data_IF_762514823924
#
_entry.id   IF_762514823924
#
_cell.length_a   1.000
_cell.length_b   1.000
_cell.length_c   1.000
_cell.angle_alpha   90.00
_cell.angle_beta   90.00
_cell.angle_gamma   90.00
#
_symmetry.space_group_name_H-M   'P 1'
#
loop_
_entity.id
_entity.type
_entity.pdbx_description
1 polymer ?
#
# COMPACT_ATOMS: atom_id res chain seq x y z
N UNK A 1 38.05 0.21 -51.51
CA UNK A 1 39.55 -0.28 -51.54
C UNK A 1 40.21 0.82 -50.79
N UNK A 2 41.59 0.02 -50.30
CA UNK A 2 41.73 -1.21 -49.42
C UNK A 2 41.88 -0.91 -48.04
N UNK A 3 42.12 -2.45 -48.07
CA UNK A 3 42.38 -2.60 -46.24
C UNK A 3 43.80 -2.79 -46.12
N UNK A 4 44.29 -2.27 -44.92
CA UNK A 4 45.29 -2.85 -44.35
C UNK A 4 45.15 -3.11 -42.86
N UNK A 5 45.65 -4.26 -42.03
CA UNK A 5 45.92 -5.23 -40.85
C UNK A 5 47.17 -4.90 -40.06
N UNK A 6 46.81 -4.58 -39.04
CA UNK A 6 48.17 -4.62 -37.86
C UNK A 6 48.19 -4.96 -36.32
N UNK A 7 48.07 -6.21 -36.21
CA UNK A 7 48.17 -6.46 -34.53
C UNK A 7 49.63 -6.33 -34.23
N UNK A 8 50.07 -6.40 -33.20
CA UNK A 8 51.11 -6.00 -32.37
C UNK A 8 50.70 -6.41 -30.97
N UNK A 9 51.22 -7.84 -30.67
CA UNK A 9 51.17 -8.28 -29.34
C UNK A 9 52.56 -7.92 -28.26
N UNK A 10 52.35 -7.56 -27.35
CA UNK A 10 53.52 -7.57 -26.70
C UNK A 10 53.46 -7.85 -24.91
N UNK A 11 53.83 -9.32 -24.80
CA UNK A 11 54.05 -9.26 -23.31
C UNK A 11 55.42 -9.51 -22.66
N UNK A 12 55.12 -9.01 -21.46
CA UNK A 12 56.33 -9.13 -20.84
C UNK A 12 55.69 -9.40 -19.20
N UNK A 13 55.80 -10.55 -18.54
CA UNK A 13 55.79 -10.97 -16.98
C UNK A 13 57.46 -10.33 -16.65
N UNK A 14 57.32 -10.19 -15.20
CA UNK A 14 58.45 -9.97 -14.50
C UNK A 14 58.01 -10.14 -12.84
N UNK A 15 58.02 -10.81 -12.23
CA UNK A 15 57.49 -10.91 -10.69
C UNK A 15 57.88 -9.81 -9.66
N UNK A 16 57.59 -10.51 -8.43
CA UNK A 16 57.14 -9.60 -7.24
C UNK A 16 57.90 -9.59 -6.56
N UNK A 17 57.78 -8.01 -6.19
CA UNK A 17 58.70 -7.30 -4.88
C UNK A 17 58.59 -7.07 -3.48
N UNK A 18 58.67 -8.33 -2.79
CA UNK A 18 58.84 -8.24 -1.41
C UNK A 18 58.70 -7.21 -0.72
N UNK A 19 58.54 -6.24 0.50
CA UNK A 19 59.42 -4.86 1.11
C UNK A 19 58.31 -5.49 2.72
N UNK A 20 59.20 -6.34 3.49
CA UNK A 20 59.17 -6.41 4.53
C UNK A 20 59.68 -5.45 5.63
N UNK A 21 59.01 -4.61 6.20
CA UNK A 21 59.32 -3.77 7.52
C UNK A 21 59.07 -4.28 8.73
N UNK A 22 59.43 -3.99 9.91
CA UNK A 22 59.31 -4.55 11.43
C UNK A 22 58.16 -4.33 12.21
N UNK A 23 58.22 -4.91 12.78
CA UNK A 23 57.00 -5.09 14.18
C UNK A 23 57.74 -4.22 14.95
N UNK A 24 56.92 -3.10 15.46
CA UNK A 24 57.25 -2.45 16.63
C UNK A 24 56.07 -2.84 18.07
N UNK A 25 56.31 -3.87 18.67
CA UNK A 25 55.33 -3.51 19.82
C UNK A 25 55.62 -2.79 21.32
N UNK A 26 54.52 -1.79 21.40
CA UNK A 26 54.30 -1.33 22.57
C UNK A 26 53.35 -1.33 23.06
N UNK A 27 53.10 -1.87 24.41
CA UNK A 27 52.18 -2.56 25.52
C UNK A 27 51.50 -1.01 26.09
N UNK A 28 50.65 -1.03 25.57
CA UNK A 28 49.80 0.08 26.68
C UNK A 28 48.09 -0.73 26.84
N UNK A 29 47.65 -0.51 27.94
CA UNK A 29 46.62 -1.24 28.85
C UNK A 29 45.24 -1.29 28.19
N UNK A 30 44.36 -2.26 28.26
CA UNK A 30 43.07 -2.85 27.78
C UNK A 30 42.31 -1.54 28.09
N UNK A 31 41.62 -1.13 27.14
CA UNK A 31 39.93 -0.78 26.90
C UNK A 31 39.64 -1.28 25.07
N UNK A 32 39.15 -3.00 25.13
CA UNK A 32 38.43 -2.74 23.77
C UNK A 32 37.57 -2.75 24.18
N UNK A 33 36.85 -1.13 23.63
CA UNK A 33 35.25 -0.79 23.36
C UNK A 33 35.51 -1.50 22.05
N UNK A 34 35.28 -2.43 21.89
CA UNK A 34 34.26 -3.27 20.69
C UNK A 34 32.84 -2.34 20.53
N UNK A 35 32.76 -1.42 20.11
CA UNK A 35 31.86 -0.93 18.83
C UNK A 35 31.22 -2.17 18.31
N UNK A 36 29.90 -2.73 19.08
CA UNK A 36 29.38 -3.60 18.15
C UNK A 36 28.99 -2.86 17.14
N UNK A 37 29.31 -3.33 16.29
CA UNK A 37 28.89 -2.80 15.00
C UNK A 37 27.24 -4.21 14.59
N UNK A 38 26.38 -3.79 14.90
CA UNK A 38 24.82 -4.24 14.90
C UNK A 38 25.00 -4.82 13.35
N UNK A 39 25.42 -5.75 13.28
CA UNK A 39 24.93 -7.26 11.82
C UNK A 39 23.87 -7.26 12.32
N UNK A 40 22.96 -6.72 11.06
CA UNK A 40 21.75 -8.02 11.48
C UNK A 40 21.81 -8.79 11.78
N UNK A 41 21.18 -9.76 12.70
CA UNK A 41 20.94 -11.53 12.84
C UNK A 41 20.23 -11.62 11.63
N UNK A 42 20.64 -12.62 10.98
CA UNK A 42 19.81 -13.21 9.93
C UNK A 42 18.63 -14.22 10.83
N UNK A 43 17.73 -13.91 10.42
CA UNK A 43 16.65 -14.77 10.81
C UNK A 43 16.41 -15.95 10.80
N UNK A 44 16.29 -16.44 11.94
CA UNK A 44 16.12 -17.81 12.13
C UNK A 44 15.19 -18.51 11.57
N UNK A 45 15.01 -18.91 10.11
CA UNK A 45 13.92 -19.26 9.23
C UNK A 45 13.33 -20.70 9.96
N UNK A 46 14.10 -21.66 11.26
CA UNK A 46 13.28 -22.39 12.17
C UNK A 46 12.44 -22.18 12.96
N UNK A 47 12.72 -21.04 13.40
CA UNK A 47 11.58 -20.30 14.15
C UNK A 47 10.71 -19.52 13.86
N UNK A 48 11.20 -19.27 12.82
CA UNK A 48 9.81 -18.80 12.43
C UNK A 48 8.99 -19.79 11.57
N UNK A 49 9.31 -21.39 11.40
CA UNK A 49 8.73 -22.17 10.62
C UNK A 49 7.90 -23.17 12.10
N UNK A 50 8.58 -22.68 13.02
CA UNK A 50 7.72 -22.79 14.06
C UNK A 50 6.59 -22.23 14.27
N UNK A 51 6.91 -21.04 14.52
CA UNK A 51 5.82 -20.20 14.92
C UNK A 51 4.99 -20.31 13.71
N UNK A 52 4.74 -20.05 12.47
CA UNK A 52 3.58 -20.43 11.50
C UNK A 52 3.08 -21.58 11.69
N UNK A 53 4.08 -23.23 12.03
CA UNK A 53 3.15 -24.20 12.45
C UNK A 53 2.23 -23.86 13.72
N UNK A 54 2.40 -23.05 14.17
CA UNK A 54 1.55 -22.75 15.54
C UNK A 54 0.79 -22.07 15.44
N UNK A 55 0.80 -20.85 14.35
CA UNK A 55 -0.40 -20.39 13.82
C UNK A 55 -1.09 -20.97 13.24
N UNK A 56 -0.95 -21.80 12.32
CA UNK A 56 -2.02 -22.57 11.44
C UNK A 56 -2.72 -23.63 11.76
N UNK A 57 -2.05 -23.96 12.96
CA UNK A 57 -2.38 -25.11 13.75
C UNK A 57 -3.44 -24.73 15.42
N UNK A 58 -3.33 -23.12 15.69
CA UNK A 58 -3.81 -23.21 16.35
C UNK A 58 -5.41 -22.11 15.70
N UNK A 59 -5.20 -21.96 14.44
CA UNK A 59 -6.44 -21.33 13.69
C UNK A 59 -7.36 -21.92 13.73
N UNK A 60 -8.66 -20.70 13.09
CA UNK A 60 -9.77 -21.28 13.18
C UNK A 60 -10.04 -22.38 12.10
N UNK A 61 -11.08 -23.35 12.09
CA UNK A 61 -11.30 -24.10 10.85
C UNK A 61 -12.26 -23.89 10.11
N UNK A 62 -11.82 -23.15 8.96
CA UNK A 62 -12.96 -22.69 7.87
C UNK A 62 -12.42 -22.79 6.67
N UNK A 63 -13.27 -22.78 5.97
CA UNK A 63 -12.97 -22.74 4.02
C UNK A 63 -13.15 -21.04 3.76
N UNK A 64 -11.56 -21.08 3.18
CA UNK A 64 -11.49 -19.65 2.86
C UNK A 64 -12.57 -19.89 1.37
N UNK A 65 -13.56 -18.87 0.79
CA UNK A 65 -13.78 -18.23 -0.02
C UNK A 65 -13.48 -17.51 -1.31
N UNK A 66 -12.23 -17.21 -1.82
CA UNK A 66 -12.28 -15.88 -2.69
C UNK A 66 -12.49 -16.33 -4.42
N UNK A 67 -13.47 -15.14 -5.04
CA UNK A 67 -13.13 -15.56 -6.31
C UNK A 67 -11.85 -14.95 -7.19
N UNK A 68 -11.61 -15.74 -8.42
CA UNK A 68 -10.54 -15.22 -8.97
C UNK A 68 -9.56 -16.04 -8.84
N UNK A 69 -9.38 -17.44 -7.62
CA UNK A 69 -8.64 -18.82 -7.53
C UNK A 69 -9.26 -19.64 -8.72
N UNK A 70 -8.04 -20.60 -9.60
CA UNK A 70 -8.30 -21.58 -10.23
C UNK A 70 -8.45 -22.60 -9.60
N UNK A 71 -7.38 -22.74 -8.93
CA UNK A 71 -7.44 -24.14 -8.25
C UNK A 71 -7.33 -23.42 -6.40
N UNK A 72 -8.27 -23.54 -5.65
CA UNK A 72 -8.60 -22.81 -4.39
C UNK A 72 -8.18 -23.78 -3.47
N UNK A 73 -7.76 -25.51 -3.86
CA UNK A 73 -7.96 -26.61 -2.92
C UNK A 73 -6.08 -26.52 -2.74
N UNK A 74 -4.96 -26.05 -4.07
CA UNK A 74 -3.55 -25.90 -3.72
C UNK A 74 -3.29 -24.10 -3.51
N UNK A 75 -4.36 -23.39 -3.90
CA UNK A 75 -3.92 -21.72 -3.29
C UNK A 75 -3.89 -21.76 -1.90
N UNK A 76 -4.78 -21.82 -1.68
CA UNK A 76 -5.04 -21.24 -0.64
C UNK A 76 -4.59 -21.85 0.38
N UNK A 77 -4.21 -23.27 0.73
CA UNK A 77 -2.68 -22.95 1.88
C UNK A 77 -1.52 -22.58 2.24
N UNK A 78 -1.01 -22.56 0.59
CA UNK A 78 -0.30 -21.20 0.14
C UNK A 78 -0.28 -20.34 0.82
N UNK A 79 -1.49 -19.58 -0.03
CA UNK A 79 -1.84 -18.05 0.65
C UNK A 79 -1.67 -17.96 1.99
N UNK A 80 -2.45 -18.94 2.82
CA UNK A 80 -2.41 -18.88 4.66
C UNK A 80 -1.16 -19.08 5.10
N UNK A 81 0.07 -19.85 4.50
CA UNK A 81 1.49 -20.20 4.59
C UNK A 81 2.13 -18.69 4.38
N UNK A 82 2.30 -18.04 3.33
CA UNK A 82 2.26 -16.70 3.03
C UNK A 82 2.21 -15.58 4.42
N UNK A 83 0.86 -15.87 4.96
CA UNK A 83 0.25 -14.65 5.37
C UNK A 83 0.71 -14.91 7.22
N UNK A 84 0.67 -16.21 7.09
CA UNK A 84 0.90 -16.90 8.49
C UNK A 84 2.63 -16.53 8.72
N UNK A 85 3.36 -16.66 8.08
CA UNK A 85 4.64 -16.20 7.83
C UNK A 85 5.09 -14.84 8.24
N UNK A 86 4.31 -13.87 7.54
CA UNK A 86 3.99 -12.59 7.60
C UNK A 86 3.43 -12.15 9.05
N UNK A 87 2.25 -12.93 9.83
CA UNK A 87 2.48 -12.78 11.47
C UNK A 87 3.35 -13.00 12.12
N UNK A 88 3.86 -14.02 12.23
CA UNK A 88 5.00 -14.49 12.50
C UNK A 88 6.02 -13.49 12.79
N UNK A 89 6.84 -12.97 11.64
CA UNK A 89 7.47 -12.01 11.23
C UNK A 89 7.21 -10.82 11.89
N UNK A 90 5.84 -10.44 11.82
CA UNK A 90 5.11 -9.06 12.72
C UNK A 90 5.22 -7.78 11.18
N UNK A 91 5.19 -8.63 9.78
CA UNK A 91 5.36 -7.83 8.79
C UNK A 91 3.66 -7.35 8.61
N UNK A 92 3.56 -5.24 8.49
CA UNK A 92 2.29 -5.21 8.37
C UNK A 92 1.29 -5.88 7.67
N UNK A 93 0.11 -5.44 7.37
CA UNK A 93 -0.90 -6.17 6.65
C UNK A 93 -0.58 -5.76 5.04
N UNK A 94 0.36 -4.43 4.82
CA UNK A 94 0.22 -4.20 3.59
C UNK A 94 1.04 -5.20 2.77
N UNK A 95 2.65 -5.30 3.97
CA UNK A 95 3.72 -6.68 3.44
C UNK A 95 2.97 -7.89 3.02
N UNK A 96 1.84 -8.64 3.77
CA UNK A 96 1.45 -9.55 3.46
C UNK A 96 0.89 -9.56 2.38
N UNK A 97 0.12 -8.47 1.65
CA UNK A 97 -0.42 -8.09 0.47
C UNK A 97 0.62 -8.17 -0.68
N UNK A 98 1.78 -7.52 -0.40
CA UNK A 98 2.94 -7.06 -0.98
C UNK A 98 2.77 -9.20 -1.80
N UNK A 99 3.26 -9.98 -0.71
CA UNK A 99 3.73 -11.14 -1.11
C UNK A 99 2.65 -11.44 -1.58
N UNK A 100 1.60 -11.70 -1.25
CA UNK A 100 0.44 -12.36 -1.59
C UNK A 100 0.25 -12.09 -3.27
N UNK A 101 0.45 -11.15 -3.65
CA UNK A 101 0.40 -10.26 -4.87
C UNK A 101 1.65 -10.85 -5.95
N UNK A 102 2.81 -10.98 -5.22
CA UNK A 102 3.76 -11.52 -5.78
C UNK A 102 3.92 -12.90 -6.56
N UNK A 103 3.07 -14.04 -5.14
CA UNK A 103 3.09 -15.10 -5.62
C UNK A 103 2.01 -15.47 -6.17
N UNK A 104 1.05 -14.73 -6.33
CA UNK A 104 -0.09 -14.54 -7.16
C UNK A 104 0.73 -14.40 -9.03
N UNK A 105 1.70 -13.67 -9.17
CA UNK A 105 2.27 -13.15 -10.26
C UNK A 105 3.00 -13.99 -10.66
N UNK A 106 3.95 -14.63 -9.68
CA UNK A 106 5.34 -15.19 -9.89
C UNK A 106 4.48 -16.81 -10.46
N UNK A 107 3.67 -17.54 -9.54
CA UNK A 107 3.11 -18.75 -9.53
C UNK A 107 2.05 -18.98 -9.76
N UNK A 108 1.25 -18.02 -9.56
CA UNK A 108 -0.49 -18.26 -9.66
C UNK A 108 -0.70 -18.80 -7.86
N UNK A 109 0.30 -18.39 -7.03
CA UNK A 109 0.37 -19.27 -5.69
C UNK A 109 0.22 -21.48 -5.60
N UNK A 110 1.07 -21.20 -6.67
CA UNK A 110 1.66 -22.75 -7.05
C UNK A 110 2.50 -22.91 -6.36
N UNK A 111 3.21 -24.13 -5.55
CA UNK A 111 4.25 -24.09 -5.53
C UNK A 111 5.60 -25.00 -6.19
N UNK A 112 5.75 -24.17 -7.31
CA UNK A 112 5.85 -25.06 -8.42
C UNK A 112 7.89 -25.42 -8.87
N UNK A 113 8.05 -26.56 -9.40
CA UNK A 113 9.55 -26.99 -9.68
C UNK A 113 9.82 -26.71 -10.74
N UNK A 114 9.50 -25.88 -11.24
CA UNK A 114 9.76 -25.19 -12.60
C UNK A 114 9.78 -23.69 -13.03
N UNK A 115 10.24 -23.03 -14.04
CA UNK A 115 10.22 -21.61 -13.99
C UNK A 115 11.65 -21.16 -15.27
N UNK A 116 11.36 -20.04 -15.27
CA UNK A 116 12.35 -18.86 -15.80
C UNK A 116 13.61 -19.96 -15.96
N UNK A 117 14.87 -19.95 -16.39
CA UNK A 117 16.09 -20.61 -15.59
C UNK A 117 16.00 -21.29 -14.60
N UNK A 118 16.61 -21.33 -13.43
CA UNK A 118 16.65 -22.29 -12.37
C UNK A 118 15.53 -21.47 -11.23
N UNK A 119 14.24 -20.58 -11.35
CA UNK A 119 13.38 -20.23 -10.37
C UNK A 119 12.36 -21.33 -10.57
N UNK A 120 12.35 -21.41 -8.98
CA UNK A 120 11.29 -22.44 -8.07
C UNK A 120 10.44 -21.83 -6.98
N UNK A 121 9.88 -22.36 -6.92
CA UNK A 121 8.49 -21.98 -5.58
C UNK A 121 7.60 -20.98 -5.88
N UNK A 122 6.97 -20.12 -4.61
CA UNK A 122 5.87 -19.38 -4.55
C UNK A 122 6.27 -18.23 -4.97
N UNK A 123 7.40 -18.40 -4.87
CA UNK A 123 7.87 -16.48 -5.32
C UNK A 123 9.01 -16.41 -6.76
N UNK A 124 8.89 -17.61 -7.60
CA UNK A 124 10.00 -18.03 -8.63
C UNK A 124 11.53 -17.55 -8.21
N UNK A 125 11.49 -17.68 -7.12
CA UNK A 125 13.30 -17.28 -6.24
C UNK A 125 14.36 -18.55 -6.90
N UNK A 126 15.39 -17.99 -7.10
CA UNK A 126 16.68 -18.65 -8.07
C UNK A 126 17.55 -18.94 -6.89
N UNK A 127 17.91 -20.30 -7.09
CA UNK A 127 19.17 -20.43 -6.52
C UNK A 127 20.50 -20.07 -6.50
N UNK A 128 21.26 -19.76 -8.21
CA UNK A 128 22.04 -19.34 -8.49
C UNK A 128 21.76 -17.69 -8.20
N UNK A 129 20.75 -16.80 -7.68
CA UNK A 129 21.10 -15.35 -7.91
C UNK A 129 21.17 -15.13 -5.81
N UNK A 130 21.49 -16.60 -5.10
CA UNK A 130 21.71 -16.35 -3.55
C UNK A 130 20.09 -17.03 -2.32
N UNK A 131 19.18 -16.99 -3.52
CA UNK A 131 17.73 -17.07 -2.44
C UNK A 131 17.56 -18.08 -1.50
N UNK A 132 18.39 -19.47 -1.98
CA UNK A 132 18.55 -20.65 -1.24
C UNK A 132 19.09 -21.48 -2.35
N UNK A 133 18.82 -22.77 -1.43
CA UNK A 133 19.04 -23.93 -2.49
C UNK A 133 17.70 -24.46 -2.53
N UNK A 134 17.45 -25.46 -3.85
CA UNK A 134 16.56 -25.42 -4.75
C UNK A 134 15.43 -26.52 -3.20
N UNK A 135 15.81 -27.01 -2.45
CA UNK A 135 14.91 -27.68 -1.20
C UNK A 135 14.43 -26.89 -0.72
N UNK A 136 14.95 -25.41 0.06
CA UNK A 136 15.06 -24.56 0.75
C UNK A 136 13.71 -23.35 0.00
N UNK A 137 14.33 -23.12 -1.32
CA UNK A 137 12.93 -21.98 -2.24
C UNK A 137 11.74 -23.04 -2.04
N UNK A 138 11.48 -24.54 -2.17
CA UNK A 138 10.77 -25.15 -2.43
C UNK A 138 9.78 -24.86 -0.78
N UNK A 139 10.42 -24.41 0.52
CA UNK A 139 9.27 -25.07 1.45
C UNK A 139 9.25 -23.26 1.50
N UNK A 140 7.50 -23.21 1.23
CA UNK A 140 6.91 -22.15 1.86
C UNK A 140 7.04 -21.34 2.74
N UNK A 141 7.79 -21.37 4.11
CA UNK A 141 7.72 -20.32 4.69
C UNK A 141 9.21 -20.15 4.87
N UNK A 142 9.85 -20.77 4.07
CA UNK A 142 11.44 -20.26 4.12
C UNK A 142 11.66 -19.35 2.93
N UNK A 143 10.96 -19.47 1.69
CA UNK A 143 10.52 -18.70 0.43
C UNK A 143 9.86 -17.14 0.83
N UNK A 144 8.63 -17.42 1.96
CA UNK A 144 8.12 -16.58 2.08
C UNK A 144 8.97 -15.69 3.37
N UNK A 145 9.63 -16.19 4.17
CA UNK A 145 10.74 -15.60 5.15
C UNK A 145 12.11 -14.68 4.43
N UNK A 146 12.34 -15.30 3.19
CA UNK A 146 13.28 -14.79 2.47
C UNK A 146 13.00 -13.43 1.45
N UNK A 147 11.71 -13.69 1.24
CA UNK A 147 10.99 -12.55 0.58
C UNK A 147 10.63 -11.77 1.47
N UNK A 148 10.20 -11.59 2.29
CA UNK A 148 9.96 -10.47 3.84
C UNK A 148 11.09 -10.21 4.31
N UNK A 149 12.18 -10.43 4.35
CA UNK A 149 13.47 -10.25 4.66
C UNK A 149 14.01 -8.86 3.38
N UNK A 150 14.06 -9.60 2.35
CA UNK A 150 14.32 -8.76 1.21
C UNK A 150 13.25 -7.24 1.32
N UNK A 151 11.62 -7.56 1.15
CA UNK A 151 11.20 -6.54 1.82
C UNK A 151 11.45 -5.18 2.47
N UNK A 152 12.04 -5.96 4.18
CA UNK A 152 12.27 -4.69 5.01
C UNK A 152 13.90 -4.07 4.49
N UNK A 153 14.81 -5.21 3.44
CA UNK A 153 15.74 -4.34 3.38
C UNK A 153 15.15 -2.95 1.92
N UNK A 154 14.22 -3.04 1.29
CA UNK A 154 13.84 -1.76 0.79
C UNK A 154 13.32 -0.55 1.46
N UNK A 155 14.12 -0.11 1.67
CA UNK A 155 13.64 1.73 2.05
C UNK A 155 12.57 2.14 1.37
N UNK A 156 11.50 2.58 2.69
CA UNK A 156 10.71 3.18 2.30
C UNK A 156 9.82 2.14 1.45
N UNK A 157 9.72 0.92 1.47
CA UNK A 157 8.71 0.12 0.70
C UNK A 157 7.09 0.09 1.21
N UNK A 158 6.97 0.98 2.40
CA UNK A 158 5.68 0.55 3.50
C UNK A 158 4.78 1.99 2.39
N UNK A 159 5.88 2.97 1.68
CA UNK A 159 5.13 3.89 0.86
C UNK A 159 5.12 3.57 -0.76
N UNK A 160 5.81 2.55 -1.32
CA UNK A 160 5.93 2.23 -2.69
C UNK A 160 4.27 1.42 -2.72
N UNK A 161 4.19 1.40 -3.96
CA UNK A 161 2.75 0.73 -4.74
C UNK A 161 3.18 -0.41 -4.30
N UNK A 162 2.14 -1.61 -4.21
CA UNK A 162 2.67 -2.99 -4.18
C UNK A 162 3.51 -3.95 -5.48
N UNK A 163 3.27 -3.08 -6.47
CA UNK A 163 4.10 -3.15 -7.52
C UNK A 163 5.46 -2.46 -7.48
N UNK A 164 5.53 -1.62 -6.87
CA UNK A 164 6.99 -1.12 -6.79
C UNK A 164 7.87 -1.85 -5.61
N UNK A 165 6.94 -2.05 -4.56
CA UNK A 165 7.53 -2.90 -3.46
C UNK A 165 7.93 -4.23 -3.67
N UNK A 166 6.72 -5.12 -4.47
CA UNK A 166 7.52 -6.91 -5.41
C UNK A 166 8.30 -6.39 -6.09
N UNK A 167 8.44 -5.22 -6.99
CA UNK A 167 9.54 -5.19 -8.01
C UNK A 167 10.78 -4.97 -7.08
N UNK A 168 10.97 -4.04 -6.47
CA UNK A 168 12.03 -3.89 -5.39
C UNK A 168 12.43 -5.21 -4.78
N UNK A 169 12.00 -5.61 -4.60
CA UNK A 169 12.25 -7.24 -3.61
C UNK A 169 12.70 -7.95 -4.89
N UNK A 170 12.23 -8.45 -5.62
CA UNK A 170 12.33 -9.41 -7.07
C UNK A 170 13.13 -9.13 -8.02
N UNK A 171 13.29 -8.03 -8.45
CA UNK A 171 13.78 -7.15 -9.86
C UNK A 171 13.67 -8.17 -10.84
N UNK A 172 12.41 -8.05 -11.10
CA UNK A 172 11.92 -8.64 -12.10
C UNK A 172 11.82 -8.09 -13.36
N UNK A 173 11.36 -8.82 -14.47
CA UNK A 173 11.70 -8.33 -16.17
C UNK A 173 10.15 -7.50 -16.51
N UNK A 174 9.38 -7.80 -15.24
CA UNK A 174 7.62 -6.98 -16.01
C UNK A 174 7.43 -6.24 -14.42
N UNK A 175 7.82 -4.89 -14.49
CA UNK A 175 7.45 -4.09 -13.11
C UNK A 175 6.48 -3.86 -12.97
N UNK A 176 5.40 -3.85 -14.05
CA UNK A 176 4.14 -3.06 -13.79
C UNK A 176 2.60 -4.93 -13.60
N UNK A 177 3.37 -5.62 -13.54
CA UNK A 177 2.61 -6.87 -14.01
C UNK A 177 2.04 -7.70 -12.40
N UNK A 178 2.63 -7.18 -11.12
CA UNK A 178 1.58 -6.99 -10.07
C UNK A 178 0.31 -6.59 -9.84
N UNK A 179 0.33 -5.43 -10.52
CA UNK A 179 -1.16 -4.66 -10.18
C UNK A 179 -2.34 -5.17 -10.46
N UNK A 180 -2.16 -6.13 -11.34
CA UNK A 180 -3.76 -6.69 -11.43
C UNK A 180 -3.85 -7.82 -10.39
N UNK A 181 -2.83 -8.28 -9.72
CA UNK A 181 -3.32 -9.34 -8.77
C UNK A 181 -3.31 -8.46 -7.04
N UNK A 182 -3.58 -6.87 -7.24
CA UNK A 182 -3.32 -6.37 -5.91
C UNK A 182 -5.27 -6.51 -5.14
N UNK A 183 -5.94 -6.82 -6.02
CA UNK A 183 -7.38 -7.22 -5.33
C UNK A 183 -7.30 -8.44 -5.00
N UNK A 184 -7.16 -9.43 -5.51
CA UNK A 184 -7.14 -11.26 -5.44
C UNK A 184 -6.54 -10.66 -4.15
N UNK A 185 -5.10 -10.76 -4.25
CA UNK A 185 -4.08 -10.44 -2.71
C UNK A 185 -4.98 -10.19 -1.28
N UNK A 186 -5.61 -8.80 -1.35
CA UNK A 186 -6.14 -8.08 -0.71
C UNK A 186 -7.49 -9.00 -0.03
N UNK A 187 -7.93 -9.73 -0.97
CA UNK A 187 -9.78 -10.88 -0.99
C UNK A 187 -8.66 -11.85 0.11
N UNK A 188 -7.62 -12.34 -0.42
CA UNK A 188 -7.23 -13.81 0.43
C UNK A 188 -6.76 -13.26 1.60
N UNK A 189 -5.91 -11.80 1.82
CA UNK A 189 -5.43 -11.69 3.17
C UNK A 189 -6.55 -11.01 3.97
N UNK A 190 -7.90 -10.24 3.50
CA UNK A 190 -8.81 -10.33 4.53
C UNK A 190 -9.65 -11.25 4.59
N UNK A 191 -9.57 -12.49 3.99
CA UNK A 191 -10.46 -13.61 3.93
C UNK A 191 -9.90 -14.73 5.12
N UNK A 192 -8.31 -14.93 4.87
CA UNK A 192 -7.15 -15.56 5.63
C UNK A 192 -7.22 -14.73 7.31
N UNK A 193 -7.35 -13.57 7.14
CA UNK A 193 -6.70 -12.86 8.44
C UNK A 193 -7.23 -13.59 9.76
N UNK A 194 -9.06 -13.50 9.64
CA UNK A 194 -9.68 -13.90 10.74
C UNK A 194 -9.09 -15.41 11.30
N UNK A 195 -8.74 -16.08 10.35
CA UNK A 195 -8.89 -17.47 10.70
C UNK A 195 -7.10 -17.71 10.75
N UNK A 196 -6.38 -16.84 10.88
CA UNK A 196 -4.66 -17.11 11.77
C UNK A 196 -5.18 -16.04 12.90
N UNK A 197 -6.20 -15.89 13.33
CA UNK A 197 -6.16 -15.24 14.87
C UNK A 197 -6.48 -16.44 15.62
N UNK A 198 -5.63 -16.11 16.61
CA UNK A 198 -6.07 -17.40 17.94
C UNK A 198 -7.57 -17.11 18.29
N UNK A 199 -8.21 -18.21 18.36
CA UNK A 199 -9.77 -18.62 19.18
C UNK A 199 -9.17 -17.91 20.27
N UNK A 200 -9.88 -16.87 20.77
CA UNK A 200 -9.63 -15.92 22.41
C UNK A 200 -9.12 -14.71 22.21
N UNK A 201 -8.53 -14.24 21.37
CA UNK A 201 -8.56 -12.34 21.31
C UNK A 201 -9.75 -12.29 20.30
N UNK A 202 -10.07 -10.86 21.21
CA UNK A 202 -11.39 -10.67 20.58
C UNK A 202 -11.36 -9.91 19.30
N UNK A 203 -12.22 -10.44 18.31
CA UNK A 203 -12.27 -9.51 16.88
C UNK A 203 -13.03 -7.94 17.33
N UNK A 204 -12.18 -7.03 16.33
CA UNK A 204 -12.33 -5.86 16.85
C UNK A 204 -13.84 -5.63 16.39
N UNK A 205 -14.81 -5.50 17.16
CA UNK A 205 -16.33 -5.56 17.38
C UNK A 205 -17.05 -4.46 16.07
N UNK A 206 -17.35 -5.42 15.61
CA UNK A 206 -18.50 -3.79 14.40
C UNK A 206 -19.38 -3.18 15.31
N UNK A 207 -19.06 -2.28 16.00
CA UNK A 207 -19.99 -1.33 16.73
C UNK A 207 -21.73 -0.98 16.27
N UNK A 208 -22.63 -1.26 17.19
CA UNK A 208 -23.81 -1.65 16.66
C UNK A 208 -24.42 -0.25 16.27
N UNK A 209 -25.35 -0.16 15.21
CA UNK A 209 -25.78 0.77 14.56
C UNK A 209 -27.45 1.33 15.49
N UNK A 210 -27.29 2.31 16.39
CA UNK A 210 -28.65 2.53 16.62
C UNK A 210 -29.26 2.86 16.16
N UNK A 211 -30.57 2.33 15.61
CA UNK A 211 -31.90 2.90 15.61
C UNK A 211 -32.93 2.98 16.46
N UNK A 212 -33.47 3.97 16.70
CA UNK A 212 -34.38 4.58 17.93
C UNK A 212 -34.32 6.02 17.82
N UNK A 213 -36.10 6.30 17.30
CA UNK A 213 -36.71 7.22 17.26
C UNK A 213 -37.03 8.69 17.48
N UNK A 214 -37.14 9.70 16.99
CA UNK A 214 -37.58 10.94 17.88
C UNK A 214 -38.10 11.87 16.18
N UNK A 215 -39.71 11.92 16.96
CA UNK A 215 -40.31 12.25 15.45
C UNK A 215 -40.02 13.87 15.08
N UNK A 216 -40.79 14.47 14.30
CA UNK A 216 -41.59 16.00 14.15
C UNK A 216 -40.83 16.75 13.54
N UNK A 217 -40.83 17.01 12.09
CA UNK A 217 -40.57 18.30 11.30
C UNK A 217 -41.91 19.27 11.60
N UNK A 218 -41.21 20.63 11.78
CA UNK A 218 -41.53 21.36 10.28
C UNK A 218 -40.72 22.32 9.51
N UNK A 219 -40.58 22.26 8.00
CA UNK A 219 -40.79 23.49 7.41
C UNK A 219 -41.34 24.47 7.01
N UNK A 220 -40.78 25.87 6.66
CA UNK A 220 -40.13 26.30 6.11
C UNK A 220 -40.16 27.86 6.04
N UNK A 221 -39.07 28.61 6.38
CA UNK A 221 -38.64 29.64 4.98
C UNK A 221 -37.68 30.72 5.62
N UNK A 222 -36.66 31.14 4.35
CA UNK A 222 -36.59 32.31 4.12
C UNK A 222 -34.91 32.47 4.45
N UNK A 223 -33.80 32.19 2.89
CA UNK A 223 -33.86 33.82 2.77
C UNK A 223 -32.15 33.76 3.20
N UNK A 224 -31.08 33.27 2.43
CA UNK A 224 -29.51 34.26 2.32
C UNK A 224 -28.60 33.85 3.32
N UNK A 225 -27.47 33.48 2.89
CA UNK A 225 -26.07 33.79 3.32
C UNK A 225 -25.02 32.16 2.54
N UNK A 226 -24.63 32.32 1.93
CA UNK A 226 -23.73 31.09 1.65
C UNK A 226 -22.28 31.13 2.80
N UNK A 227 -23.04 30.80 3.93
CA UNK A 227 -22.05 30.30 5.17
C UNK A 227 -20.76 29.11 4.85
N UNK A 228 -19.66 29.14 4.61
CA UNK A 228 -18.58 28.20 4.47
C UNK A 228 -18.44 27.58 5.79
N UNK A 229 -19.42 28.31 6.99
CA UNK A 229 -18.70 27.08 8.26
C UNK A 229 -20.26 26.17 8.60
N UNK A 230 -20.80 25.28 7.74
CA UNK A 230 -21.55 24.35 8.09
C UNK A 230 -20.23 23.23 8.26
N UNK A 231 -21.12 21.99 8.91
CA UNK A 231 -20.92 20.23 9.00
C UNK A 231 -20.84 20.38 7.83
N UNK A 232 -22.23 19.89 7.21
CA UNK A 232 -23.07 19.54 6.08
C UNK A 232 -24.00 19.13 6.78
N UNK A 233 -24.27 18.37 7.59
CA UNK A 233 -25.56 18.16 7.94
C UNK A 233 -26.96 18.73 7.63
N UNK A 234 -26.87 19.98 7.24
CA UNK A 234 -28.23 20.59 6.54
C UNK A 234 -28.40 20.00 5.33
N UNK A 235 -27.36 19.25 4.47
CA UNK A 235 -27.86 18.70 3.26
C UNK A 235 -29.14 17.44 3.30
N UNK A 236 -28.67 16.95 4.80
CA UNK A 236 -29.84 15.47 5.00
C UNK A 236 -28.72 14.18 4.28
N UNK A 237 -29.41 13.30 4.02
CA UNK A 237 -29.38 12.02 3.19
C UNK A 237 -28.18 12.56 2.01
N UNK A 238 -27.45 12.26 1.80
CA UNK A 238 -26.67 12.46 0.48
C UNK A 238 -26.46 11.24 -0.31
N UNK A 239 -27.82 10.77 -1.41
CA UNK A 239 -27.07 9.78 -1.80
C UNK A 239 -25.82 9.51 -3.02
N UNK A 240 -25.44 8.13 -2.73
CA UNK A 240 -23.75 8.17 -3.58
C UNK A 240 -23.93 8.19 -4.68
N UNK A 241 -23.17 8.81 -5.55
CA UNK A 241 -22.52 9.69 -6.65
C UNK A 241 -23.42 10.98 -7.07
N UNK A 242 -23.88 11.37 -5.86
CA UNK A 242 -24.57 12.62 -6.81
C UNK A 242 -24.19 14.23 -5.79
N UNK A 243 -23.91 15.02 -6.36
CA UNK A 243 -23.86 16.57 -6.13
C UNK A 243 -25.56 16.73 -5.05
N UNK A 244 -24.87 17.41 -3.95
CA UNK A 244 -26.03 17.41 -2.96
C UNK A 244 -26.73 18.65 -3.49
N UNK A 245 -28.35 19.37 -3.46
CA UNK A 245 -28.77 20.29 -3.77
C UNK A 245 -28.68 21.69 -3.16
N UNK A 246 -28.16 22.72 -4.19
CA UNK A 246 -27.98 23.88 -3.73
C UNK A 246 -26.39 23.89 -3.23
N UNK A 247 -25.33 22.87 -3.29
CA UNK A 247 -23.94 22.93 -3.63
C UNK A 247 -23.63 23.70 -4.57
N UNK A 248 -22.42 24.59 -4.13
CA UNK A 248 -21.71 25.54 -5.61
C UNK A 248 -20.11 25.03 -4.86
N UNK A 249 -19.69 24.87 -6.29
CA UNK A 249 -17.88 24.72 -5.93
C UNK A 249 -17.75 26.46 -5.20
N UNK A 250 -17.47 26.52 -4.34
CA UNK A 250 -16.93 27.65 -3.66
C UNK A 250 -15.96 29.06 -4.64
N UNK A 251 -16.94 30.16 -4.45
CA UNK A 251 -15.98 31.59 -5.51
C UNK A 251 -15.06 32.44 -4.98
N UNK A 252 -15.17 32.29 -4.03
CA UNK A 252 -13.90 32.54 -3.07
C UNK A 252 -12.21 31.94 -2.99
N UNK A 253 -12.68 30.51 -3.57
CA UNK A 253 -11.44 29.71 -3.33
C UNK A 253 -11.04 30.06 -4.51
N UNK A 254 -9.43 29.60 -4.50
CA UNK A 254 -8.73 30.16 -6.13
C UNK A 254 -9.02 29.16 -7.31
N UNK A 255 -8.66 29.57 -8.23
CA UNK A 255 -8.98 28.81 -9.69
C UNK A 255 -8.40 27.81 -9.54
N UNK A 256 -7.06 27.47 -9.06
CA UNK A 256 -6.76 26.14 -9.45
C UNK A 256 -7.55 25.50 -8.01
N UNK A 257 -8.10 25.47 -6.60
CA UNK A 257 -8.80 24.69 -6.17
C UNK A 257 -10.20 24.75 -6.83
N UNK A 258 -10.96 25.32 -7.34
CA UNK A 258 -12.19 25.24 -8.25
C UNK A 258 -12.33 24.41 -9.23
N UNK A 259 -10.72 24.32 -9.67
CA UNK A 259 -10.53 23.63 -10.88
C UNK A 259 -10.08 21.72 -10.01
N UNK A 260 -9.22 22.03 -9.14
CA UNK A 260 -9.28 20.32 -8.81
C UNK A 260 -10.75 19.83 -8.23
N UNK A 261 -11.83 20.80 -7.73
CA UNK A 261 -13.09 20.35 -7.18
C UNK A 261 -14.10 20.05 -8.25
N UNK A 262 -13.89 20.59 -9.26
CA UNK A 262 -14.40 20.96 -10.66
C UNK A 262 -14.04 19.21 -11.08
N UNK A 263 -13.17 18.98 -11.21
CA UNK A 263 -12.78 17.33 -11.88
C UNK A 263 -12.84 16.85 -10.92
N UNK A 264 -12.72 16.52 -9.71
CA UNK A 264 -13.13 15.75 -8.66
C UNK A 264 -15.01 15.32 -8.52
N UNK A 265 -15.33 16.27 -8.67
CA UNK A 265 -17.03 16.25 -8.90
C UNK A 265 -17.41 15.32 -10.42
N UNK A 266 -16.59 15.99 -11.00
CA UNK A 266 -16.68 15.11 -12.66
C UNK A 266 -16.46 13.35 -12.50
N UNK A 267 -16.04 12.89 -11.30
CA UNK A 267 -15.72 11.72 -10.74
C UNK A 267 -17.15 10.69 -10.40
N UNK A 268 -17.69 11.63 -9.53
CA UNK A 268 -19.07 11.02 -8.51
C UNK A 268 -19.55 10.37 -9.50
N UNK A 269 -20.05 8.97 -8.71
CA UNK A 269 -20.71 7.89 -8.97
C UNK A 269 -19.83 7.11 -9.57
N UNK A 270 -18.38 7.29 -10.20
CA UNK A 270 -17.29 5.89 -10.64
C UNK A 270 -17.17 5.52 -9.63
N UNK A 271 -17.21 3.38 -10.18
CA UNK A 271 -17.02 2.64 -8.64
C UNK A 271 -15.31 2.86 -8.43
N UNK A 272 -15.14 2.60 -7.41
CA UNK A 272 -13.99 2.45 -6.65
C UNK A 272 -12.94 1.72 -7.32
N UNK A 273 -11.72 1.85 -7.47
CA UNK A 273 -10.74 0.96 -7.68
C UNK A 273 -9.48 0.97 -6.97
N UNK A 274 -9.14 0.32 -6.30
CA UNK A 274 -7.67 -0.09 -5.33
C UNK A 274 -6.49 0.13 -6.55
N UNK A 275 -6.12 0.85 -5.83
CA UNK A 275 -4.45 1.03 -6.87
C UNK A 275 -4.55 1.80 -8.87
N UNK A 276 -6.38 2.33 -8.45
CA UNK A 276 -6.84 2.87 -10.25
C UNK A 276 -5.58 4.17 -10.07
N UNK A 277 -5.55 4.44 -11.06
CA UNK A 277 -4.68 5.93 -11.66
C UNK A 277 -5.87 6.95 -11.97
N UNK A 278 -7.23 6.49 -11.63
CA UNK A 278 -7.95 7.80 -12.13
C UNK A 278 -7.38 8.36 -13.70
N UNK A 279 -7.33 7.85 -14.36
CA UNK A 279 -6.50 8.65 -15.68
C UNK A 279 -7.61 8.19 -17.02
N UNK A 280 -8.72 7.11 -16.65
CA UNK A 280 -9.88 6.99 -17.35
C UNK A 280 -10.92 6.28 -16.42
N UNK A 281 -11.48 7.35 -15.79
CA UNK A 281 -12.38 6.44 -14.48
C UNK A 281 -13.62 6.46 -14.84
N UNK A 282 -13.94 6.80 -16.11
CA UNK A 282 -15.01 6.01 -16.53
C UNK A 282 -15.33 4.91 -17.87
N UNK A 283 -13.68 4.33 -18.24
CA UNK A 283 -13.19 4.17 -18.53
C UNK A 283 -13.33 2.42 -18.68
N UNK A 284 -13.43 1.79 -19.48
CA UNK A 284 -13.73 -0.14 -19.59
C UNK A 284 -12.67 -0.41 -18.34
N UNK A 285 -11.89 -0.04 -18.84
CA UNK A 285 -10.59 -0.69 -17.41
C UNK A 285 -10.71 -0.11 -16.35
N UNK A 286 -10.78 -1.13 -14.95
CA UNK A 286 -11.13 -0.77 -13.94
C UNK A 286 -9.98 0.19 -13.58
N UNK A 287 -8.82 -0.59 -14.06
CA UNK A 287 -7.27 0.58 -13.59
C UNK A 287 -7.41 1.89 -14.10
N UNK A 288 -7.83 2.10 -14.95
CA UNK A 288 -8.44 3.66 -14.89
C UNK A 288 -8.93 4.35 -13.84
N UNK A 289 -10.17 4.04 -13.28
CA UNK A 289 -10.53 4.35 -11.97
C UNK A 289 -9.79 5.08 -10.98
N UNK A 290 -10.53 5.44 -9.97
CA UNK A 290 -10.05 5.76 -8.59
C UNK A 290 -9.87 5.11 -7.63
N UNK A 291 -8.62 5.18 -6.98
CA UNK A 291 -8.74 5.39 -5.26
C UNK A 291 -8.53 6.35 -5.03
N UNK A 292 -8.29 6.40 -4.02
CA UNK A 292 -8.66 7.81 -2.70
C UNK A 292 -7.60 8.29 -3.12
N UNK A 293 -6.72 8.21 -3.15
CA UNK A 293 -5.32 9.02 -3.42
C UNK A 293 -5.17 9.29 -4.83
N UNK A 294 -5.24 8.46 -5.73
CA UNK A 294 -5.41 8.98 -6.96
C UNK A 294 -6.54 9.74 -7.63
N UNK A 295 -7.61 9.95 -6.60
CA UNK A 295 -8.66 10.76 -7.37
C UNK A 295 -8.18 12.44 -6.74
N UNK A 296 -7.51 12.29 -6.12
CA UNK A 296 -6.74 13.70 -5.43
C UNK A 296 -5.54 14.18 -6.30
N UNK A 297 -4.79 13.33 -6.81
CA UNK A 297 -3.31 13.39 -7.84
C UNK A 297 -3.67 14.01 -8.98
N UNK A 298 -5.32 13.30 -9.47
CA UNK A 298 -5.99 13.82 -10.76
C UNK A 298 -6.47 15.09 -10.53
N UNK A 299 -6.78 15.15 -9.72
CA UNK A 299 -7.93 16.54 -9.65
C UNK A 299 -6.77 17.89 -9.22
N UNK A 300 -5.71 17.51 -8.43
CA UNK A 300 -5.04 18.55 -8.38
C UNK A 300 -3.94 19.07 -9.98
N UNK A 301 -3.90 17.89 -10.32
CA UNK A 301 -3.29 17.64 -11.69
C UNK A 301 -3.80 18.38 -12.88
N UNK A 302 -5.20 18.47 -12.71
CA UNK A 302 -6.22 19.26 -13.88
C UNK A 302 -6.03 20.56 -13.37
N UNK A 303 -5.35 21.21 -12.00
CA UNK A 303 -5.10 22.62 -11.36
C UNK A 303 -3.92 22.81 -11.76
N UNK A 304 -3.05 21.95 -12.60
CA UNK A 304 -1.74 22.11 -13.10
C UNK A 304 -0.33 21.65 -11.39
N UNK A 305 -1.22 21.11 -10.74
CA UNK A 305 -0.32 20.97 -9.10
C UNK A 305 0.08 19.49 -9.31
N UNK A 306 1.12 18.88 -8.76
CA UNK A 306 1.62 17.52 -8.77
C UNK A 306 1.80 17.65 -7.58
N UNK A 307 0.78 15.98 -6.87
CA UNK A 307 0.76 15.77 -5.85
C UNK A 307 1.12 14.08 -6.23
N UNK A 308 2.18 13.71 -5.32
CA UNK A 308 2.87 12.31 -4.74
C UNK A 308 1.31 11.25 -5.19
N UNK A 309 1.99 9.62 -5.46
CA UNK A 309 0.27 8.68 -5.85
C UNK A 309 -0.41 8.51 -4.41
N UNK A 310 0.10 8.24 -3.27
CA UNK A 310 -0.68 7.61 -2.27
C UNK A 310 -0.44 8.54 -1.34
N UNK A 311 -1.42 8.08 -0.49
CA UNK A 311 -1.61 8.68 1.03
C UNK A 311 -0.81 9.15 1.88
N UNK A 312 0.31 8.26 2.01
CA UNK A 312 1.35 8.33 2.75
C UNK A 312 2.55 9.16 2.56
N UNK A 313 2.48 9.51 1.16
CA UNK A 313 3.21 10.91 0.69
C UNK A 313 2.48 11.76 0.73
N UNK A 314 0.88 12.06 0.12
CA UNK A 314 0.33 13.37 0.08
C UNK A 314 0.53 13.75 1.22
N UNK A 315 -0.06 12.87 2.58
CA UNK A 315 -0.21 13.54 4.01
C UNK A 315 1.25 14.63 4.25
N UNK A 316 2.26 14.55 3.72
CA UNK A 316 3.30 15.23 3.40
C UNK A 316 3.78 16.65 2.04
N UNK A 317 2.43 16.47 1.41
CA UNK A 317 2.12 17.72 0.39
C UNK A 317 1.94 19.08 1.24
N UNK A 318 2.89 20.04 0.53
CA UNK A 318 1.72 21.45 0.98
C UNK A 318 2.14 21.72 2.32
N UNK A 319 1.08 22.55 3.07
CA UNK A 319 1.57 23.17 4.23
C UNK A 319 0.23 22.50 5.60
N UNK A 320 0.43 22.00 6.51
CA UNK A 320 -0.36 21.35 7.63
C UNK A 320 -1.09 22.46 8.30
N UNK A 321 -2.46 21.99 7.97
CA UNK A 321 -3.37 22.68 8.74
C UNK A 321 -4.14 22.25 9.70
N UNK A 322 -5.21 23.06 10.93
CA UNK A 322 -5.46 22.23 11.80
C UNK A 322 -7.23 22.45 11.33
N UNK A 323 -7.46 21.40 11.74
CA UNK A 323 -8.95 20.49 11.45
C UNK A 323 -10.19 21.66 11.54
N UNK A 324 -9.81 22.67 12.36
CA UNK A 324 -10.89 23.80 12.70
C UNK A 324 -10.33 25.02 11.99
N UNK A 325 -9.48 24.93 10.80
CA UNK A 325 -9.26 26.06 9.92
C UNK A 325 -8.76 25.70 8.65
N UNK A 326 -9.77 24.32 8.11
CA UNK A 326 -10.21 23.79 6.69
C UNK A 326 -10.58 25.02 5.66
N UNK A 327 -9.60 24.88 4.76
CA UNK A 327 -10.75 25.52 3.37
C UNK A 327 -10.84 24.88 2.47
N UNK A 328 -11.51 25.61 1.08
CA UNK A 328 -11.90 24.32 0.12
C UNK A 328 -10.30 24.15 -0.57
N UNK A 329 -10.63 22.60 -1.03
CA UNK A 329 -9.28 22.47 -1.31
C UNK A 329 -8.48 21.59 -0.20
N UNK A 330 -8.41 21.86 0.66
CA UNK A 330 -8.12 21.49 2.17
C UNK A 330 -7.71 19.12 1.81
N UNK A 331 -7.06 18.67 1.45
CA UNK A 331 -6.65 17.08 1.66
C UNK A 331 -6.94 16.86 3.26
N UNK A 332 -7.71 15.89 3.39
CA UNK A 332 -8.15 15.42 5.05
C UNK A 332 -7.91 13.80 4.89
N UNK A 333 -7.00 13.71 5.95
CA UNK A 333 -6.19 12.16 6.13
C UNK A 333 -6.77 11.71 7.24
N UNK A 334 -7.34 10.48 6.90
CA UNK A 334 -8.05 9.46 7.71
C UNK A 334 -7.50 7.80 7.71
N UNK A 335 -8.12 6.69 9.13
CA UNK A 335 -8.02 5.60 9.34
C UNK A 335 -6.17 5.61 8.66
N UNK A 336 -5.81 4.82 9.99
CA UNK A 336 -4.61 4.41 10.23
C UNK A 336 -3.86 5.70 11.57
N UNK A 337 -2.40 6.37 11.09
CA UNK A 337 -2.07 7.09 11.77
C UNK A 337 -1.60 8.36 10.82
N UNK A 338 -1.37 9.61 11.94
CA UNK A 338 -1.10 11.28 11.40
C UNK A 338 0.17 10.92 10.35
N UNK A 339 0.94 10.01 10.39
CA UNK A 339 2.32 9.73 9.98
C UNK A 339 2.28 8.65 8.85
N UNK A 340 0.96 7.73 8.68
CA UNK A 340 1.29 6.90 7.70
C UNK A 340 -0.65 6.30 7.71
N UNK A 341 -1.33 7.64 6.93
CA UNK A 341 -2.83 7.70 6.68
C UNK A 341 -3.04 6.52 5.68
N UNK A 342 -4.39 6.19 5.97
CA UNK A 342 -4.67 4.67 4.75
C UNK A 342 -5.79 5.55 3.91
N UNK A 343 -6.03 6.57 4.15
CA UNK A 343 -7.55 7.15 3.40
C UNK A 343 -7.54 8.60 3.52
N UNK A 344 -7.37 9.46 2.59
CA UNK A 344 -7.86 10.83 1.85
C UNK A 344 -9.21 11.02 0.83
N UNK A 345 -9.36 12.39 1.34
CA UNK A 345 -10.30 13.37 0.79
C UNK A 345 -10.21 14.56 0.84
N UNK A 346 -11.29 15.07 -0.27
CA UNK A 346 -10.65 16.62 -0.43
C UNK A 346 -11.59 17.29 0.33
N UNK A 347 -11.76 18.29 1.05
CA UNK A 347 -12.86 19.31 1.66
C UNK A 347 -13.35 20.26 0.42
N UNK A 348 -14.56 20.12 0.01
CA UNK A 348 -15.10 21.10 -1.28
C UNK A 348 -15.54 22.33 -0.59
N UNK A 349 -15.41 22.28 0.89
CA UNK A 349 -16.69 23.73 0.84
C UNK A 349 -18.31 23.46 1.77
N UNK A 350 -18.64 24.14 2.01
CA UNK A 350 -20.07 24.17 2.80
C UNK A 350 -20.19 23.11 3.69
N UNK A 351 -19.17 22.18 4.50
CA UNK A 351 -18.89 21.13 5.45
C UNK A 351 -19.30 19.74 4.43
N UNK A 352 -18.75 19.94 3.02
CA UNK A 352 -18.93 18.52 2.43
C UNK A 352 -17.13 18.35 2.01
N UNK A 353 -16.83 16.96 1.77
CA UNK A 353 -16.38 16.40 1.41
C UNK A 353 -16.19 15.10 0.48
N UNK A 354 -15.75 15.28 -0.50
CA UNK A 354 -15.43 14.20 -1.79
C UNK A 354 -14.57 12.95 -1.83
N UNK A 355 -14.48 12.07 -2.19
CA UNK A 355 -13.76 11.01 -1.75
C UNK A 355 -13.84 9.72 -2.88
N UNK A 356 -12.81 9.02 -2.93
CA UNK A 356 -13.22 7.52 -3.37
C UNK A 356 -13.16 6.66 -2.18
N UNK A 357 -14.08 6.15 -1.76
CA UNK A 357 -13.96 5.54 -0.25
C UNK A 357 -13.33 4.15 0.03
N UNK A 358 -13.75 3.07 -0.81
CA UNK A 358 -13.72 1.81 -0.83
C UNK A 358 -14.43 0.84 -1.71
N UNK A 359 -13.84 -0.49 -2.08
CA UNK A 359 -14.46 -1.59 -3.25
C UNK A 359 -15.67 -1.70 -2.49
N UNK A 360 -16.37 -1.70 -3.94
CA UNK A 360 -17.92 -1.79 -3.28
C UNK A 360 -18.97 -0.63 -3.66
N UNK A 361 -17.97 0.78 -3.61
CA UNK A 361 -19.12 2.09 -3.42
C UNK A 361 -18.13 2.65 -4.15
N UNK A 362 -18.74 3.98 -4.70
CA UNK A 362 -18.32 5.10 -5.63
C UNK A 362 -17.77 5.88 -4.75
N UNK A 363 -16.92 6.99 -6.04
CA UNK A 363 -16.69 8.28 -5.50
C UNK A 363 -18.47 9.09 -5.26
N UNK A 364 -18.09 9.35 -4.19
CA UNK A 364 -19.33 10.11 -3.21
C UNK A 364 -18.77 11.56 -2.40
N UNK A 365 -19.52 12.18 -1.96
CA UNK A 365 -19.59 13.36 -1.27
C UNK A 365 -20.10 12.82 0.35
N UNK A 366 -19.80 13.31 1.16
CA UNK A 366 -20.08 13.09 2.56
C UNK A 366 -19.97 14.51 3.54
N UNK A 367 -20.19 14.36 4.46
CA UNK A 367 -20.69 15.86 5.57
C UNK A 367 -18.52 15.61 6.22
N UNK A 368 -18.72 16.74 6.44
CA UNK A 368 -17.75 17.22 7.43
C UNK A 368 -17.80 16.87 8.61
N UNK A 369 -19.29 16.87 9.08
CA UNK A 369 -19.83 16.06 10.44
C UNK A 369 -19.27 14.87 10.44
N UNK A 370 -19.41 13.82 9.58
CA UNK A 370 -18.61 12.51 9.47
C UNK A 370 -17.26 11.98 9.55
N UNK A 371 -16.57 12.96 9.06
CA UNK A 371 -15.05 13.24 8.94
C UNK A 371 -13.93 13.70 9.90
N UNK A 372 -14.75 14.69 10.73
CA UNK A 372 -13.82 15.38 11.61
C UNK A 372 -13.17 14.32 12.89
N UNK A 373 -14.20 13.87 13.21
CA UNK A 373 -14.07 12.83 14.59
C UNK A 373 -12.66 11.77 14.06
N UNK A 374 -12.22 11.28 12.48
CA UNK A 374 -11.52 10.50 11.89
C UNK A 374 -10.27 11.54 11.50
N UNK A 375 -10.40 12.54 11.26
CA UNK A 375 -9.21 13.58 10.54
C UNK A 375 -8.07 12.97 11.46
N UNK A 376 -6.78 12.33 10.94
CA UNK A 376 -5.45 12.36 11.44
C UNK A 376 -4.96 13.74 11.14
N UNK A 377 -4.51 13.82 10.20
CA UNK A 377 -4.65 15.17 9.58
C UNK A 377 -4.84 16.07 8.51
N UNK A 378 -4.82 17.19 8.22
CA UNK A 378 -5.01 18.06 7.09
C UNK A 378 -3.79 18.86 6.26
N UNK A 379 -3.93 18.67 4.95
CA UNK A 379 -2.80 19.44 3.79
C UNK A 379 -3.37 20.56 3.10
N UNK A 380 -3.21 22.13 3.28
CA UNK A 380 -3.23 22.84 2.46
C UNK A 380 -2.12 22.83 1.04
N UNK A 381 -2.87 22.38 -0.16
CA UNK A 381 -1.80 22.21 -1.35
C UNK A 381 -1.21 23.48 -2.12
N UNK A 382 -2.05 24.46 -2.19
CA UNK A 382 -2.60 25.63 -3.02
C UNK A 382 -2.55 26.81 -1.60
#
# INVERSE_FOLDING_TARGET
MKKTTGAVVGLFASGPLLLAVPILAIGAGTASAACSTGGAQAVDTSAVAAQVKAILDGGAKGTVSVPGLDDPAEQVPNAKTIQATGVAMKIPVRGQIVALATALQESGLRNITYGDRDSVGLFQQRPSQGWGTVAQIMDPVYSSTKFYEGLREVSGWESMTITQAAQAVQRSGYPDAYAKWEPLATALQKAIQPLLAKTGDPAPTPSPSGSGGGTASPAPNAAGGCTTDGDGTDFGTIPPGTVPDGNKIPADASPKVQTAIRWAMGQLGTPYQWGGTCTDSHGADPMGRCDCSSLMQMSYKAAGVILTRTTYTQVNEGQPVSADALKPGDLLFTRGTAQVPEHVGMFIGSGLVIHAPRTGDVVKISTLASWKPQILAARRVI
#
